data_IF_264389090778
#
_entry.id   IF_264389090778
#
_cell.length_a   1.000
_cell.length_b   1.000
_cell.length_c   1.000
_cell.angle_alpha   90.00
_cell.angle_beta   90.00
_cell.angle_gamma   90.00
#
_symmetry.space_group_name_H-M   'P 1'
#
loop_
_entity.id
_entity.type
_entity.pdbx_description
1 polymer ?
#
# COMPACT_ATOMS: atom_id res chain seq x y z
N UNK A 1 -16.51 12.01 0.66
CA UNK A 1 -16.10 11.30 -1.07
C UNK A 1 -15.96 10.22 0.07
N UNK A 2 -16.23 8.66 -1.23
CA UNK A 2 -16.78 7.32 -0.47
C UNK A 2 -15.28 6.74 -1.05
N UNK A 3 -14.66 6.16 0.18
CA UNK A 3 -13.22 5.31 -0.24
C UNK A 3 -13.35 4.02 0.03
N UNK A 4 -12.96 3.13 -1.38
CA UNK A 4 -13.15 1.89 -1.62
C UNK A 4 -12.51 0.96 -0.44
N UNK A 5 -13.14 -0.33 -0.73
CA UNK A 5 -12.58 -1.23 0.59
C UNK A 5 -10.73 -1.17 -0.28
N UNK A 6 -10.76 -1.01 -0.92
CA UNK A 6 -9.43 -1.53 -1.34
C UNK A 6 -8.28 -0.42 -1.07
N UNK A 7 -8.42 1.31 -1.30
CA UNK A 7 -8.40 1.96 -0.83
C UNK A 7 -7.99 2.45 1.00
N UNK A 8 -9.39 2.06 1.55
CA UNK A 8 -8.69 1.94 2.99
C UNK A 8 -8.23 0.80 3.72
N UNK A 9 -8.09 -0.33 2.84
CA UNK A 9 -7.13 -1.54 3.10
C UNK A 9 -5.41 -0.82 3.00
N UNK A 10 -5.52 -0.74 1.74
CA UNK A 10 -4.10 0.41 1.40
C UNK A 10 -3.94 1.24 2.61
N UNK A 11 -4.95 2.22 3.09
CA UNK A 11 -4.27 2.80 3.86
C UNK A 11 -3.96 2.02 5.02
N UNK A 12 -4.65 1.44 5.77
CA UNK A 12 -4.15 0.85 6.83
C UNK A 12 -3.32 -0.24 7.37
N UNK A 13 -2.42 -0.76 5.66
CA UNK A 13 -1.41 -1.04 5.25
C UNK A 13 -0.62 -0.42 5.31
N UNK A 14 -0.33 0.73 5.05
CA UNK A 14 0.32 1.98 4.73
C UNK A 14 1.07 2.86 5.69
N UNK A 15 -0.51 2.62 7.27
CA UNK A 15 -0.18 2.99 8.39
C UNK A 15 0.91 1.91 9.53
N UNK A 16 0.14 0.60 9.12
CA UNK A 16 0.93 -0.23 9.72
C UNK A 16 2.16 -0.45 9.56
N UNK A 17 2.90 -0.33 8.02
CA UNK A 17 4.28 -0.30 7.89
C UNK A 17 4.78 1.34 8.35
N UNK A 18 4.23 1.99 8.51
CA UNK A 18 4.63 3.36 9.17
C UNK A 18 4.55 3.32 10.66
N UNK A 19 3.46 2.77 11.22
CA UNK A 19 3.47 3.24 12.74
C UNK A 19 4.69 1.69 12.81
N UNK A 20 5.02 0.48 12.38
CA UNK A 20 6.17 -0.13 13.11
C UNK A 20 7.54 0.27 12.56
N UNK A 21 7.42 1.17 11.44
CA UNK A 21 8.71 1.61 10.94
C UNK A 21 10.08 1.68 12.10
N UNK A 22 10.93 0.97 11.88
CA UNK A 22 11.86 0.86 12.39
C UNK A 22 13.58 0.40 11.24
N UNK A 23 13.33 0.93 10.05
CA UNK A 23 14.10 0.67 9.23
C UNK A 23 14.58 -0.75 8.71
N UNK A 24 13.07 -1.61 9.59
CA UNK A 24 13.65 -2.97 8.80
C UNK A 24 12.34 -3.77 8.27
N UNK A 25 12.45 -4.62 7.30
CA UNK A 25 11.24 -4.66 6.82
C UNK A 25 10.05 -5.49 7.41
N UNK A 26 8.75 -5.29 7.65
CA UNK A 26 7.74 -6.26 8.19
C UNK A 26 6.87 -6.94 7.35
N UNK A 27 6.92 -8.39 7.47
CA UNK A 27 6.61 -9.56 7.02
C UNK A 27 4.62 -8.81 6.71
N UNK A 28 4.21 -9.25 5.29
CA UNK A 28 2.88 -9.15 5.09
C UNK A 28 2.16 -9.66 5.83
N UNK A 29 2.76 -10.98 6.14
CA UNK A 29 1.97 -12.22 7.16
C UNK A 29 1.45 -11.72 8.29
N UNK A 30 2.45 -10.93 8.88
CA UNK A 30 2.07 -9.93 10.40
C UNK A 30 1.06 -8.75 10.68
N UNK A 31 1.27 -7.79 9.27
CA UNK A 31 0.41 -6.86 8.89
C UNK A 31 -0.58 -7.56 8.94
N UNK A 32 -0.91 -8.72 7.71
CA UNK A 32 -2.54 -9.43 7.98
C UNK A 32 -3.18 -9.67 9.31
N UNK A 33 -2.19 -10.04 10.31
CA UNK A 33 -2.65 -10.75 11.46
C UNK A 33 -2.88 -9.54 12.38
N UNK A 34 -2.54 -8.22 12.43
CA UNK A 34 -2.65 -7.43 13.40
C UNK A 34 -3.98 -6.46 12.72
N UNK A 35 -4.15 -6.38 11.27
CA UNK A 35 -4.84 -5.95 10.50
C UNK A 35 -6.29 -6.79 10.44
N UNK A 36 -6.40 -8.16 10.93
CA UNK A 36 -7.43 -9.24 10.35
C UNK A 36 -7.99 -9.09 8.77
N UNK A 37 -6.96 -9.19 7.91
CA UNK A 37 -7.08 -8.73 6.40
C UNK A 37 -6.56 -10.23 6.05
N UNK A 38 -7.12 -10.37 5.00
CA UNK A 38 -6.57 -12.09 4.45
C UNK A 38 -5.32 -11.86 3.74
N UNK A 39 -3.97 -12.58 4.00
CA UNK A 39 -2.85 -12.42 3.13
C UNK A 39 -2.92 -12.26 1.55
N UNK A 40 -3.87 -12.66 1.02
CA UNK A 40 -4.47 -13.03 -0.28
C UNK A 40 -4.46 -10.93 -0.76
N UNK A 41 -5.51 -10.54 0.01
CA UNK A 41 -5.40 -9.69 -0.26
C UNK A 41 -4.78 -8.47 -0.52
N UNK A 42 -4.20 -8.71 1.16
CA UNK A 42 -3.10 -7.72 0.92
C UNK A 42 -2.09 -7.78 -0.17
N UNK A 43 -1.84 -9.06 -0.61
CA UNK A 43 -0.67 -9.00 -1.54
C UNK A 43 -1.25 -8.04 -2.77
N UNK A 44 -2.85 -8.04 -3.39
CA UNK A 44 -2.65 -7.69 -4.35
C UNK A 44 -2.67 -6.24 -4.33
N UNK A 45 -2.63 -5.86 -3.10
CA UNK A 45 -2.60 -3.82 -2.30
C UNK A 45 -1.03 -3.66 -2.17
N UNK A 46 -0.16 -4.82 -1.66
CA UNK A 46 0.99 -4.39 -1.63
C UNK A 46 2.10 -4.85 -2.76
N UNK A 47 1.23 -5.40 -3.89
CA UNK A 47 2.06 -4.96 -5.41
C UNK A 47 1.72 -3.65 -6.28
N UNK A 48 0.11 -3.24 -5.81
CA UNK A 48 0.71 -2.05 -6.05
C UNK A 48 1.16 -1.12 -5.77
N UNK A 49 1.46 -1.02 -4.20
CA UNK A 49 2.22 -0.06 -3.92
C UNK A 49 3.36 -0.04 -4.30
N UNK A 50 3.91 -1.86 -4.03
CA UNK A 50 5.57 -1.92 -4.49
C UNK A 50 5.89 -1.24 -6.29
N UNK A 51 4.74 -1.86 -7.07
CA UNK A 51 5.03 -0.85 -8.57
C UNK A 51 5.09 0.87 -8.58
N UNK A 52 4.32 1.28 -7.45
CA UNK A 52 4.58 2.44 -7.89
C UNK A 52 5.52 3.29 -7.03
N UNK A 53 6.01 2.32 -6.23
CA UNK A 53 7.37 2.72 -5.52
C UNK A 53 6.81 3.32 -4.20
N UNK A 54 6.11 3.11 -3.52
CA UNK A 54 5.69 3.32 -2.70
C UNK A 54 6.02 2.57 -1.15
N UNK A 55 6.49 1.38 -1.81
CA UNK A 55 7.37 0.59 -1.20
C UNK A 55 8.17 -0.28 -1.76
N UNK A 56 9.36 -1.38 -0.88
CA UNK A 56 10.10 -1.75 -1.34
C UNK A 56 10.29 -3.44 -0.80
N UNK A 57 10.75 -4.31 -1.63
CA UNK A 57 10.74 -6.02 -1.24
C UNK A 57 11.71 -6.02 -0.73
N UNK A 58 12.09 -6.68 0.83
CA UNK A 58 13.15 -7.05 0.88
C UNK A 58 13.21 -8.28 1.09
N UNK A 59 14.52 -9.96 0.15
CA UNK A 59 13.90 -11.14 0.47
C UNK A 59 15.13 -11.47 1.26
N UNK A 60 14.85 -12.78 1.98
CA UNK A 60 15.11 -13.18 3.13
C UNK A 60 14.87 -13.89 4.08
N UNK A 61 15.27 -14.57 4.88
CA UNK A 61 14.59 -15.28 6.35
C UNK A 61 14.15 -13.71 6.49
N UNK A 62 15.09 -12.49 7.29
CA UNK A 62 14.06 -11.56 7.64
C UNK A 62 14.06 -10.49 6.93
N UNK A 63 12.90 -11.01 5.56
CA UNK A 63 12.89 -10.30 4.40
C UNK A 63 11.02 -9.50 5.01
N UNK A 64 10.55 -9.40 3.94
CA UNK A 64 8.85 -8.60 3.91
C UNK A 64 9.21 -6.61 2.92
N UNK A 65 8.36 -5.95 3.64
CA UNK A 65 8.34 -4.67 2.89
C UNK A 65 8.67 -3.61 3.81
N UNK A 66 9.08 -2.75 3.36
CA UNK A 66 9.85 -1.10 3.80
C UNK A 66 8.86 0.06 2.99
N UNK A 67 9.34 0.50 3.51
CA UNK A 67 8.45 1.62 3.03
C UNK A 67 9.57 2.47 2.45
N UNK A 68 9.64 3.18 1.37
CA UNK A 68 10.50 3.72 0.21
C UNK A 68 11.44 4.99 0.78
N UNK A 69 10.29 5.14 1.50
CA UNK A 69 10.55 6.54 2.02
C UNK A 69 10.18 6.84 4.01
N UNK A 70 10.66 8.13 4.53
CA UNK A 70 10.38 8.16 6.08
C UNK A 70 8.80 8.19 5.57
N UNK A 71 8.01 7.96 6.70
CA UNK A 71 6.64 8.13 6.98
C UNK A 71 5.47 9.71 6.38
N UNK A 72 6.56 10.42 6.77
CA UNK A 72 6.18 11.50 6.54
C UNK A 72 5.82 12.14 5.17
N UNK A 73 7.19 11.37 4.28
CA UNK A 73 6.37 12.04 2.75
C UNK A 73 5.10 11.25 2.22
N UNK A 74 4.49 10.39 2.93
CA UNK A 74 2.94 10.10 2.85
C UNK A 74 2.31 10.57 3.07
N UNK A 75 0.90 11.07 1.98
CA UNK A 75 0.14 11.45 2.33
C UNK A 75 -0.98 10.43 2.15
N UNK A 76 -2.88 10.49 2.67
CA UNK A 76 -3.37 9.60 2.62
C UNK A 76 -4.13 10.22 1.13
N UNK A 77 -4.16 11.29 0.80
CA UNK A 77 -4.11 11.46 -0.51
C UNK A 77 -3.39 11.04 -1.55
N UNK A 78 -2.33 10.54 -1.38
CA UNK A 78 -1.55 9.65 -2.57
C UNK A 78 -2.02 8.34 -2.68
N UNK A 79 -2.60 7.99 -1.54
CA UNK A 79 -2.21 6.54 -1.48
C UNK A 79 -3.86 6.46 -2.09
N UNK A 80 -4.36 7.06 -1.56
CA UNK A 80 -5.92 7.03 -2.02
C UNK A 80 -6.45 7.34 -3.98
N UNK A 81 -5.27 8.07 -4.34
CA UNK A 81 -5.02 8.43 -5.54
C UNK A 81 -4.76 6.68 -6.44
N UNK A 82 -3.96 6.90 -5.77
CA UNK A 82 -3.02 5.13 -6.63
C UNK A 82 -4.45 4.45 -6.57
N UNK A 83 -4.73 3.84 -5.71
CA UNK A 83 -5.66 2.81 -5.14
C UNK A 83 -6.76 2.40 -6.00
N UNK A 84 -7.15 3.94 -5.88
CA UNK A 84 -9.02 4.42 -6.92
C UNK A 84 -8.40 4.17 -8.14
N UNK A 85 -7.01 5.23 -8.25
CA UNK A 85 -6.78 4.60 -10.15
C UNK A 85 -6.77 3.26 -10.87
N UNK A 86 -6.02 2.73 -10.02
CA UNK A 86 -6.12 0.86 -9.91
C UNK A 86 -7.32 0.58 -10.37
N UNK A 87 -8.38 0.77 -9.95
CA UNK A 87 -10.24 0.22 -9.86
C UNK A 87 -10.10 0.92 -11.33
N UNK A 88 -10.19 2.09 -12.03
CA UNK A 88 -10.44 2.57 -12.90
C UNK A 88 -9.66 2.67 -13.70
N UNK A 89 -9.21 1.43 -14.71
CA UNK A 89 -8.73 1.17 -16.08
C UNK A 89 -8.70 2.06 -16.49
N UNK A 90 -10.29 2.15 -17.22
CA UNK A 90 -10.71 2.62 -18.46
C UNK A 90 -10.60 3.91 -18.66
N UNK A 91 -10.24 4.80 -17.51
CA UNK A 91 -10.02 5.88 -17.39
C UNK A 91 -8.55 6.89 -17.96
N UNK A 92 -9.00 6.06 -18.30
CA UNK A 92 -7.81 6.21 -18.19
C UNK A 92 -7.43 7.13 -19.08
N UNK A 93 -7.94 6.87 -18.69
CA UNK A 93 -8.27 7.67 -19.15
C UNK A 93 -7.85 8.25 -18.39
N UNK A 94 -8.01 8.55 -19.38
CA UNK A 94 -7.56 9.59 -18.74
C UNK A 94 -7.26 10.02 -18.16
N UNK A 95 -7.45 10.00 -18.16
CA UNK A 95 -6.93 10.37 -17.72
C UNK A 95 -6.66 11.00 -16.80
N UNK A 96 -6.78 11.15 -17.12
CA UNK A 96 -6.39 11.33 -16.43
C UNK A 96 -6.43 11.50 -15.59
N UNK A 97 -6.20 12.10 -16.10
CA UNK A 97 -6.35 12.11 -15.20
C UNK A 97 -6.89 12.55 -14.76
N UNK A 98 -6.90 12.81 -15.17
CA UNK A 98 -6.68 12.80 -14.43
C UNK A 98 -7.52 12.76 -13.83
N UNK A 99 -7.50 13.16 -13.85
CA UNK A 99 -7.67 12.70 -13.12
C UNK A 99 -7.37 13.21 -13.25
#
# INVERSE_FOLDING_TARGET
>A
MRISTRGRYALRLMLDLATNYTGKPIRLKDVAKRQEISDKYLEQIISILNKAGFVRSVRGPQGGYALQQTPDKYTIGMILRLTEGSLSPCLLYTSDAAD
#
